data_IF_241768509093
#
_entry.id   IF_241768509093
#
_cell.length_a   1.000
_cell.length_b   1.000
_cell.length_c   1.000
_cell.angle_alpha   90.00
_cell.angle_beta   90.00
_cell.angle_gamma   90.00
#
_symmetry.space_group_name_H-M   'P 1'
#
loop_
_entity.id
_entity.type
_entity.pdbx_description
1 polymer ?
#
# COMPACT_ATOMS: atom_id res chain seq x y z
N UNK A 1 -12.85 -15.04 3.24
CA UNK A 1 -11.50 -15.09 2.48
C UNK A 1 -11.90 -15.35 1.38
N UNK A 2 -11.61 -13.89 0.61
CA UNK A 2 -12.52 -13.53 -0.62
C UNK A 2 -11.90 -14.57 -1.98
N UNK A 3 -11.95 -15.28 -2.12
CA UNK A 3 -11.57 -16.69 -3.58
C UNK A 3 -11.43 -15.58 -4.73
N UNK A 4 -11.85 -14.72 -5.01
CA UNK A 4 -11.43 -13.02 -5.80
C UNK A 4 -10.27 -13.29 -6.19
N UNK A 5 -9.69 -12.64 -5.05
CA UNK A 5 -8.19 -11.91 -4.56
C UNK A 5 -7.18 -13.58 -4.72
N UNK A 6 -7.30 -14.63 -4.53
CA UNK A 6 -6.43 -15.29 -4.70
C UNK A 6 -6.20 -15.36 -6.39
N UNK A 7 -7.59 -15.28 -6.93
CA UNK A 7 -7.17 -16.17 -8.57
C UNK A 7 -7.14 -14.93 -9.21
N UNK A 8 -7.29 -13.26 -8.59
CA UNK A 8 -6.20 -12.33 -9.02
C UNK A 8 -4.89 -12.32 -8.82
N UNK A 9 -4.03 -13.11 -7.82
CA UNK A 9 -2.78 -12.92 -7.32
C UNK A 9 -1.84 -13.91 -8.47
N UNK A 10 -2.92 -15.02 -8.77
CA UNK A 10 -2.54 -16.35 -9.78
C UNK A 10 -2.64 -15.71 -11.24
N UNK A 11 -3.41 -14.90 -11.78
CA UNK A 11 -4.17 -14.62 -13.14
C UNK A 11 -4.49 -12.79 -12.92
N UNK A 12 -3.47 -12.11 -13.03
CA UNK A 12 -3.35 -10.70 -13.21
C UNK A 12 -3.72 -10.15 -14.41
N UNK A 13 -4.56 -10.52 -15.16
CA UNK A 13 -4.99 -10.28 -16.34
C UNK A 13 -6.61 -10.86 -16.24
N UNK A 14 -7.16 -11.23 -15.34
CA UNK A 14 -8.30 -11.80 -14.99
C UNK A 14 -9.28 -11.31 -14.12
N UNK A 15 -9.70 -10.46 -14.99
CA UNK A 15 -10.83 -9.53 -14.67
C UNK A 15 -10.81 -7.95 -13.84
N UNK A 16 -12.06 -7.67 -13.42
CA UNK A 16 -12.32 -6.38 -13.40
C UNK A 16 -12.37 -6.53 -11.28
N UNK A 17 -11.36 -5.83 -10.76
CA UNK A 17 -11.27 -5.54 -9.74
C UNK A 17 -12.09 -4.98 -9.11
N UNK A 18 -13.04 -5.88 -7.96
CA UNK A 18 -14.07 -5.61 -7.10
C UNK A 18 -14.29 -4.30 -6.46
N UNK A 19 -14.61 -3.13 -6.68
CA UNK A 19 -14.53 -2.13 -5.51
C UNK A 19 -14.48 -2.58 -4.13
N UNK A 20 -14.74 -3.46 -3.99
CA UNK A 20 -15.17 -4.14 -2.34
C UNK A 20 -13.48 -4.61 -2.37
N UNK A 21 -13.07 -4.55 -2.97
CA UNK A 21 -11.86 -5.28 -2.80
C UNK A 21 -10.30 -4.47 -3.16
N UNK A 22 -10.84 -3.62 -3.57
CA UNK A 22 -9.93 -2.10 -3.43
C UNK A 22 -9.11 -1.87 -2.07
N UNK A 23 -9.51 -1.61 -0.82
CA UNK A 23 -8.68 -1.33 0.27
C UNK A 23 -7.88 -2.98 0.66
N UNK A 24 -8.24 -4.36 0.18
CA UNK A 24 -7.29 -5.26 0.63
C UNK A 24 -6.29 -5.11 -0.57
N UNK A 25 -6.35 -5.01 -1.63
CA UNK A 25 -5.54 -4.72 -2.58
C UNK A 25 -4.64 -3.82 -2.80
N UNK A 26 -4.60 -2.44 -2.17
CA UNK A 26 -4.15 -1.30 -1.77
C UNK A 26 -3.26 -1.82 -0.31
N UNK A 27 -3.82 -2.23 0.50
CA UNK A 27 -3.16 -2.77 1.79
C UNK A 27 -2.01 -4.04 1.48
N UNK A 28 -2.46 -4.52 0.65
CA UNK A 28 -1.58 -6.25 0.42
C UNK A 28 -0.43 -5.18 -0.43
N UNK A 29 -0.54 -4.08 -1.19
CA UNK A 29 0.69 -3.55 -1.79
C UNK A 29 1.48 -3.20 -0.97
N UNK A 30 0.85 -2.46 0.16
CA UNK A 30 1.71 -1.41 1.67
C UNK A 30 2.24 -2.38 2.48
N UNK A 31 1.86 -3.20 2.39
CA UNK A 31 2.88 -4.60 3.19
C UNK A 31 3.67 -4.98 2.05
N UNK A 32 3.83 -5.91 1.28
CA UNK A 32 4.39 -5.84 0.47
C UNK A 32 5.80 -4.86 0.26
N UNK A 33 5.08 -3.29 0.27
CA UNK A 33 6.36 -2.70 -0.11
C UNK A 33 6.92 -2.27 1.03
N UNK A 34 6.49 -2.51 2.63
CA UNK A 34 7.00 -2.27 3.48
C UNK A 34 8.09 -3.58 3.97
N UNK A 35 7.78 -4.64 3.80
CA UNK A 35 8.58 -5.93 3.82
C UNK A 35 9.81 -5.95 2.33
N UNK A 36 9.39 -5.77 1.91
CA UNK A 36 10.83 -6.09 0.34
C UNK A 36 11.44 -4.77 -0.37
N UNK A 37 10.32 -3.49 -0.01
CA UNK A 37 10.92 -2.26 -0.58
C UNK A 37 11.60 -1.03 0.48
N UNK A 38 11.13 -1.45 1.58
CA UNK A 38 11.99 -0.48 2.55
C UNK A 38 12.91 -1.29 3.49
N UNK A 39 14.01 -0.60 3.83
CA UNK A 39 14.64 -1.57 4.86
C UNK A 39 14.41 -2.00 5.85
N UNK A 40 14.93 -2.91 6.15
CA UNK A 40 14.19 -4.38 7.44
C UNK A 40 14.15 -3.14 8.70
N UNK A 41 13.20 -3.56 9.38
CA UNK A 41 13.05 -2.47 10.35
C UNK A 41 12.02 -1.37 10.48
N UNK A 42 12.20 -0.76 8.94
CA UNK A 42 11.42 0.61 9.06
C UNK A 42 10.32 0.51 9.45
N UNK A 43 9.35 -0.83 9.40
CA UNK A 43 7.88 -0.22 9.02
C UNK A 43 7.37 -1.83 9.90
N UNK A 44 7.45 -1.51 11.19
CA UNK A 44 6.44 -3.09 11.67
C UNK A 44 5.34 -3.47 11.80
N UNK A 45 5.14 -4.74 11.85
CA UNK A 45 3.50 -5.07 12.46
C UNK A 45 2.41 -3.69 12.65
N UNK A 46 3.12 -3.12 14.63
CA UNK A 46 2.31 -1.82 15.05
C UNK A 46 1.88 -1.10 14.13
N UNK A 47 3.13 -0.24 13.28
CA UNK A 47 3.54 0.48 12.52
C UNK A 47 2.06 0.46 10.84
N UNK A 48 2.53 -0.74 10.35
CA UNK A 48 1.36 -1.29 9.57
C UNK A 48 -0.26 -0.73 10.37
N UNK A 49 -0.42 -1.16 11.51
CA UNK A 49 -1.72 -1.25 11.90
C UNK A 49 -2.23 -0.23 12.07
N UNK A 50 -1.43 0.75 12.48
CA UNK A 50 -1.77 1.89 12.61
C UNK A 50 -2.24 3.00 11.27
N UNK A 51 -1.20 2.78 10.43
CA UNK A 51 -1.75 3.24 8.71
C UNK A 51 -2.60 2.48 8.21
N UNK A 52 -2.92 1.52 8.73
CA UNK A 52 -4.23 0.51 7.78
C UNK A 52 -5.70 1.17 8.66
N UNK A 53 -5.55 0.97 9.94
CA UNK A 53 -6.46 1.74 11.00
C UNK A 53 -6.89 3.36 10.28
N UNK A 54 -6.19 4.41 10.32
CA UNK A 54 -6.40 5.54 9.89
C UNK A 54 -6.53 5.56 8.28
N UNK A 55 -6.05 4.40 7.69
CA UNK A 55 -6.52 4.85 6.27
C UNK A 55 -8.19 4.35 5.71
N UNK A 56 -8.52 3.10 6.21
CA UNK A 56 -9.46 2.43 6.39
C UNK A 56 -10.92 2.57 7.45
N UNK A 57 -10.24 3.81 8.70
CA UNK A 57 -10.77 3.81 9.43
C UNK A 57 -11.29 2.41 10.28
N UNK A 58 -10.37 1.56 10.79
CA UNK A 58 -10.76 0.30 11.00
C UNK A 58 -10.03 0.85 12.88
N UNK A 59 -10.79 -0.17 13.57
CA UNK A 59 -10.77 -0.41 14.92
C UNK A 59 -8.71 -1.46 14.78
N UNK A 60 -8.31 -1.75 15.89
CA UNK A 60 -7.31 -1.62 16.15
C UNK A 60 -7.10 -3.07 15.87
N UNK A 61 -7.86 -4.03 16.30
CA UNK A 61 -8.21 -5.73 16.22
C UNK A 61 -8.65 -5.93 14.54
N UNK A 62 -9.82 -4.64 13.83
CA UNK A 62 -9.69 -5.27 12.86
C UNK A 62 -8.56 -4.66 11.76
N UNK A 63 -7.75 -3.98 11.81
CA UNK A 63 -6.71 -3.61 11.30
C UNK A 63 -5.51 -4.42 11.50
N UNK A 64 -5.74 -5.27 12.81
CA UNK A 64 -4.04 -6.44 12.59
C UNK A 64 -4.97 -8.05 12.02
N UNK A 65 -6.24 -7.75 11.73
CA UNK A 65 -7.05 -8.97 11.17
C UNK A 65 -6.77 -9.00 9.44
N UNK A 66 -7.01 -7.50 9.06
CA UNK A 66 -6.52 -6.88 7.48
C UNK A 66 -5.28 -6.82 7.23
N UNK A 67 -4.26 -6.42 8.58
CA UNK A 67 -2.95 -6.52 8.16
C UNK A 67 -2.65 -7.89 7.52
N UNK A 68 -2.97 -9.18 8.88
CA UNK A 68 -2.49 -10.53 8.67
C UNK A 68 -3.07 -11.25 7.26
N UNK A 69 -3.96 -10.62 6.74
CA UNK A 69 -4.83 -11.41 5.64
C UNK A 69 -3.73 -10.86 4.33
N UNK A 70 -3.09 -9.58 4.40
CA UNK A 70 -2.92 -8.79 3.47
C UNK A 70 -1.08 -9.08 3.62
N UNK A 71 -0.58 -9.97 4.41
CA UNK A 71 0.57 -10.84 4.85
C UNK A 71 0.73 -11.65 4.02
N UNK A 72 -0.34 -12.49 3.84
CA UNK A 72 -0.64 -13.93 3.84
C UNK A 72 -1.09 -13.28 1.37
N UNK A 73 -1.71 -12.59 1.30
CA UNK A 73 -1.55 -12.42 0.62
C UNK A 73 -0.11 -11.61 -0.62
N UNK A 74 0.56 -11.00 -0.09
CA UNK A 74 1.54 -10.54 -0.46
C UNK A 74 2.72 -11.88 -0.22
N UNK A 75 2.52 -12.52 0.57
CA UNK A 75 3.77 -13.80 0.58
C UNK A 75 3.25 -14.76 -1.07
N UNK A 76 2.09 -14.73 -0.96
CA UNK A 76 1.55 -15.78 -2.31
C UNK A 76 1.43 -14.78 -3.47
N UNK A 77 2.03 -13.44 -3.58
CA UNK A 77 2.40 -12.72 -4.69
C UNK A 77 3.93 -13.01 -5.29
N UNK A 78 3.89 -13.54 -6.24
CA UNK A 78 4.99 -14.10 -7.06
C UNK A 78 6.24 -12.73 -7.63
N UNK A 79 5.56 -10.96 -7.79
CA UNK A 79 6.16 -10.18 -7.97
C UNK A 79 5.42 -8.63 -7.33
N UNK A 80 6.29 -7.94 -6.77
CA UNK A 80 5.67 -6.88 -6.24
C UNK A 80 4.89 -5.86 -7.82
N UNK A 81 6.05 -6.05 -8.90
CA UNK A 81 5.81 -5.29 -9.77
C UNK A 81 4.36 -5.41 -10.46
N UNK A 82 4.15 -6.50 -10.24
CA UNK A 82 2.39 -7.23 -11.27
C UNK A 82 1.26 -6.49 -9.87
N UNK A 83 1.58 -6.77 -9.07
CA UNK A 83 0.82 -5.84 -7.63
C UNK A 83 0.45 -4.90 -8.00
N UNK A 84 1.91 -3.94 -8.37
CA UNK A 84 1.92 -2.40 -8.56
C UNK A 84 1.06 -1.94 -9.86
N UNK A 85 1.00 -3.04 -10.85
CA UNK A 85 0.19 -2.64 -11.96
C UNK A 85 -0.82 -2.92 -11.86
N UNK A 86 -1.67 -3.89 -11.59
CA UNK A 86 -2.71 -4.49 -10.66
C UNK A 86 -3.49 -3.43 -10.53
N UNK A 87 -3.30 -2.54 -8.84
CA UNK A 87 -3.43 -1.58 -8.27
C UNK A 87 -3.45 -0.44 -8.92
N UNK A 88 -2.51 -0.15 -9.77
CA UNK A 88 -2.60 1.41 -10.81
C UNK A 88 -3.64 0.94 -11.56
N UNK A 89 -3.99 -0.25 -12.45
CA UNK A 89 -4.83 -0.27 -13.58
C UNK A 89 -6.00 0.00 -13.12
N UNK A 90 -6.45 -0.39 -11.28
CA UNK A 90 -7.65 -0.33 -11.24
C UNK A 90 -8.04 0.32 -10.27
N UNK A 91 -7.13 0.92 -9.28
CA UNK A 91 -7.35 1.71 -8.42
C UNK A 91 -7.07 3.43 -8.67
N UNK A 92 -7.86 4.25 -8.35
CA UNK A 92 -7.85 5.59 -8.78
C UNK A 92 -6.24 5.82 -8.15
N UNK A 93 -5.50 7.26 -8.46
CA UNK A 93 -4.69 7.86 -8.63
C UNK A 93 -4.32 8.61 -6.72
N UNK A 94 -5.69 9.09 -6.51
CA UNK A 94 -6.60 9.76 -5.23
C UNK A 94 -6.21 8.46 -3.62
N UNK A 95 -6.82 7.37 -4.26
CA UNK A 95 -6.87 6.35 -3.29
C UNK A 95 -5.32 6.13 -2.90
N UNK A 96 -4.75 5.63 -4.29
CA UNK A 96 -2.78 5.82 -4.19
C UNK A 96 -2.07 6.10 -3.35
N UNK A 97 -2.48 7.37 -3.68
CA UNK A 97 -1.79 8.90 -3.05
C UNK A 97 -1.98 8.75 -1.38
N UNK A 98 -3.22 9.08 -1.30
CA UNK A 98 -3.62 8.75 0.40
C UNK A 98 -2.81 8.12 0.96
N UNK A 99 -2.78 6.36 0.60
CA UNK A 99 -2.25 5.53 1.21
C UNK A 99 -0.55 5.78 1.60
N UNK A 100 -0.02 6.04 0.42
CA UNK A 100 1.37 6.58 0.38
C UNK A 100 1.72 7.72 1.33
N UNK A 101 1.10 8.51 1.37
CA UNK A 101 0.73 9.92 1.99
C UNK A 101 0.76 9.29 3.43
N UNK A 102 -0.31 8.31 3.98
CA UNK A 102 -0.31 8.16 5.29
C UNK A 102 1.19 7.02 5.47
N UNK A 103 1.49 6.62 4.86
CA UNK A 103 2.64 5.58 5.01
C UNK A 103 4.51 6.47 5.54
N UNK A 104 4.33 7.41 4.05
CA UNK A 104 5.16 8.86 4.22
C UNK A 104 4.96 9.26 5.95
N UNK A 105 4.01 10.09 6.14
CA UNK A 105 3.76 10.75 7.62
C UNK A 105 4.10 9.95 8.34
N UNK A 106 3.83 8.49 8.78
CA UNK A 106 4.20 7.63 9.61
C UNK A 106 5.79 7.62 10.02
N UNK A 107 6.60 7.37 8.74
CA UNK A 107 7.95 7.43 8.44
C UNK A 107 8.75 8.36 8.80
N UNK A 108 7.99 10.03 8.43
CA UNK A 108 9.13 11.33 8.57
C UNK A 108 9.42 11.36 9.95
N UNK A 109 8.47 10.85 11.14
CA UNK A 109 9.22 11.60 12.50
C UNK A 109 10.22 10.38 12.82
N UNK A 110 10.77 9.47 12.10
CA UNK A 110 11.39 8.59 12.69
C UNK A 110 12.82 8.13 12.03
N UNK A 111 12.55 8.81 10.69
CA UNK A 111 13.60 8.13 9.92
C UNK A 111 14.47 9.69 9.23
N UNK A 112 15.78 9.68 9.04
CA UNK A 112 16.56 10.58 8.13
C UNK A 112 16.27 10.93 6.89
N UNK A 113 16.17 9.61 5.99
CA UNK A 113 16.13 9.48 4.57
C UNK A 113 14.50 9.34 4.26
N UNK A 114 13.57 10.34 5.25
CA UNK A 114 12.55 10.42 5.03
C UNK A 114 11.79 10.56 3.60
N UNK A 115 12.71 11.51 2.44
CA UNK A 115 12.52 11.85 1.45
C UNK A 115 13.29 10.98 0.14
N UNK A 116 13.68 9.68 0.49
CA UNK A 116 13.95 8.84 -0.28
C UNK A 116 13.44 7.73 -0.26
N UNK A 117 12.36 7.10 1.01
CA UNK A 117 11.28 6.22 1.12
C UNK A 117 9.92 7.35 0.65
N UNK A 118 9.40 8.40 0.47
CA UNK A 118 8.94 8.57 -0.20
C UNK A 118 8.52 8.32 -1.39
N UNK A 119 9.93 8.72 -1.96
CA UNK A 119 10.22 8.12 -3.53
C UNK A 119 9.84 6.89 -3.94
N UNK A 120 10.40 5.86 -3.13
CA UNK A 120 10.20 4.71 -3.16
C UNK A 120 8.70 4.00 -3.22
N UNK A 121 8.02 5.06 -2.04
CA UNK A 121 6.57 4.56 -1.88
C UNK A 121 5.80 5.12 -3.42
N UNK A 122 6.21 6.60 -3.56
CA UNK A 122 5.29 7.31 -4.57
C UNK A 122 5.61 6.31 -6.44
N UNK A 123 7.09 5.38 -6.41
CA UNK A 123 7.51 4.56 -7.63
C UNK A 123 6.31 3.32 -7.35
N UNK A 124 6.47 2.78 -5.76
CA UNK A 124 5.99 1.60 -6.11
C UNK A 124 4.37 1.70 -5.85
N UNK A 125 3.85 2.71 -5.26
CA UNK A 125 2.35 2.94 -5.90
C UNK A 125 1.77 3.52 -7.47
N UNK A 126 3.15 3.72 -8.48
CA UNK A 126 2.90 4.08 -9.44
C UNK A 126 1.86 5.15 -9.64
N UNK A 127 2.55 6.52 -8.61
CA UNK A 127 2.74 7.87 -8.54
C UNK A 127 3.54 8.74 -9.14
N UNK A 128 3.32 9.56 -9.88
CA UNK A 128 3.86 10.73 -10.23
C UNK A 128 5.03 10.89 -9.05
N UNK A 129 6.42 10.87 -9.29
CA UNK A 129 7.21 11.31 -7.86
C UNK A 129 6.63 12.74 -7.58
N UNK A 130 6.50 12.92 -6.42
CA UNK A 130 6.21 14.55 -5.95
C UNK A 130 7.88 15.46 -6.36
N UNK A 131 7.51 15.57 -7.02
CA UNK A 131 7.85 17.61 -7.38
C UNK A 131 7.74 18.37 -6.17
N UNK A 132 8.37 18.61 -4.93
CA UNK A 132 8.36 18.96 -4.37
C UNK A 132 7.97 20.64 -4.31
N UNK A 133 6.89 20.70 -3.89
CA UNK A 133 6.03 21.74 -3.30
C UNK A 133 5.55 22.90 -4.81
N UNK A 134 4.00 22.85 -4.84
CA UNK A 134 3.56 24.09 -5.53
C UNK A 134 2.12 24.33 -4.78
N UNK A 135 2.46 24.87 -3.25
CA UNK A 135 1.01 24.80 -3.34
C UNK A 135 0.66 26.56 -4.12
N UNK A 136 -0.17 26.66 -5.12
CA UNK A 136 -0.57 27.85 -5.53
C UNK A 136 -1.73 28.15 -4.54
N UNK A 137 -1.39 28.95 -3.92
CA UNK A 137 -2.90 29.70 -3.32
C UNK A 137 -3.22 30.67 -4.32
N UNK A 138 -4.73 30.39 -4.48
CA UNK A 138 -5.21 31.76 -5.42
C UNK A 138 -6.24 32.73 -4.33
#
# INVERSE_FOLDING_TARGET
MSKRLLMWINAPHAGWLDPADTPLALATLAVHAANRDLPDALIGPPELDRILARRFDLTRAEASEMRATCEALARAVRSGEELAQLVSCHVPENERRLLADCMSAELRGRHPDASRLERTLSARFGLPGQRGGEYRVN
#
